data_IF_085496116379
#
_entry.id   IF_085496116379
#
_cell.length_a   1.000
_cell.length_b   1.000
_cell.length_c   1.000
_cell.angle_alpha   90.00
_cell.angle_beta   90.00
_cell.angle_gamma   90.00
#
_symmetry.space_group_name_H-M   'P 1'
#
loop_
_entity.id
_entity.type
_entity.pdbx_description
1 polymer ?
#
# COMPACT_ATOMS: atom_id res chain seq x y z
N UNK A 1 27.22 -3.23 -9.67
CA UNK A 1 26.39 -3.30 -9.72
C UNK A 1 25.89 -3.54 -11.38
N UNK A 2 26.05 -4.97 -11.66
CA UNK A 2 25.31 -5.17 -13.09
C UNK A 2 23.88 -5.15 -13.21
N UNK A 3 23.46 -3.93 -13.85
CA UNK A 3 22.21 -4.25 -14.14
C UNK A 3 20.90 -5.52 -14.43
N UNK A 4 19.96 -5.61 -13.59
CA UNK A 4 18.74 -7.05 -14.02
C UNK A 4 18.12 -6.64 -15.87
N UNK A 5 18.78 -5.44 -16.01
CA UNK A 5 17.97 -5.18 -17.82
C UNK A 5 19.26 -5.50 -18.58
N UNK A 6 19.97 -5.12 -18.28
CA UNK A 6 21.07 -5.91 -19.28
C UNK A 6 21.74 -7.09 -18.98
N UNK A 7 21.40 -7.42 -17.47
CA UNK A 7 21.50 -9.00 -17.46
C UNK A 7 20.84 -10.14 -18.72
N UNK A 8 19.39 -9.46 -18.08
CA UNK A 8 18.23 -10.21 -19.35
C UNK A 8 18.38 -10.10 -20.83
N UNK A 9 18.90 -9.05 -21.26
CA UNK A 9 18.91 -8.75 -22.93
C UNK A 9 20.38 -9.55 -22.78
N UNK A 10 21.27 -9.79 -22.50
CA UNK A 10 22.65 -10.51 -22.43
C UNK A 10 22.45 -12.00 -22.81
N UNK A 11 21.91 -12.22 -21.68
CA UNK A 11 21.26 -14.01 -21.66
C UNK A 11 20.45 -14.56 -21.79
N UNK A 12 18.81 -13.74 -22.00
CA UNK A 12 18.08 -14.73 -22.41
C UNK A 12 17.51 -14.31 -23.86
N UNK A 13 16.99 -15.53 -24.69
CA UNK A 13 16.60 -14.82 -26.01
C UNK A 13 15.29 -14.19 -26.28
N UNK A 14 15.13 -14.30 -27.47
CA UNK A 14 13.90 -13.56 -27.65
C UNK A 14 12.57 -14.52 -27.43
N UNK A 15 11.57 -13.87 -27.19
CA UNK A 15 10.48 -14.19 -26.74
C UNK A 15 10.56 -15.74 -25.50
N UNK A 16 11.94 -15.10 -24.77
CA UNK A 16 11.92 -15.82 -23.07
C UNK A 16 10.78 -15.28 -22.17
N UNK A 17 10.30 -16.54 -21.34
CA UNK A 17 9.37 -15.98 -20.11
C UNK A 17 10.32 -15.43 -18.63
N UNK A 18 10.20 -14.79 -17.99
CA UNK A 18 10.38 -14.58 -16.94
C UNK A 18 9.03 -15.22 -15.42
N UNK A 19 9.62 -15.76 -14.91
CA UNK A 19 8.73 -15.68 -14.11
C UNK A 19 8.91 -15.00 -12.56
N UNK A 20 7.58 -13.75 -12.35
CA UNK A 20 8.21 -13.62 -10.76
C UNK A 20 7.26 -13.43 -9.81
N UNK A 21 7.41 -12.97 -8.72
CA UNK A 21 6.56 -13.25 -7.58
C UNK A 21 5.97 -11.84 -7.71
N UNK A 22 4.51 -11.95 -7.90
CA UNK A 22 3.80 -10.65 -7.82
C UNK A 22 3.52 -10.04 -6.28
N UNK A 23 3.92 -10.26 -5.39
CA UNK A 23 3.60 -9.93 -4.51
C UNK A 23 5.30 -9.17 -3.77
N UNK A 24 6.08 -9.32 -4.87
CA UNK A 24 7.35 -8.70 -4.51
C UNK A 24 7.57 -7.42 -5.98
N UNK A 25 6.84 -7.28 -6.65
CA UNK A 25 6.51 -6.68 -7.66
C UNK A 25 6.14 -5.77 -7.79
N UNK A 26 6.59 -4.24 -8.69
CA UNK A 26 5.02 -3.19 -8.70
C UNK A 26 4.76 -3.26 -10.03
N UNK A 27 3.84 -2.28 -10.62
CA UNK A 27 3.66 -2.05 -11.95
C UNK A 27 4.31 -1.25 -12.77
N UNK A 28 4.82 -0.43 -11.86
CA UNK A 28 6.49 0.56 -12.52
C UNK A 28 7.37 0.06 -12.67
N UNK A 29 8.26 -0.95 -11.58
CA UNK A 29 8.90 -1.93 -11.56
C UNK A 29 8.53 -2.78 -12.86
N UNK A 30 7.45 -3.40 -13.25
CA UNK A 30 7.89 -4.56 -14.24
C UNK A 30 8.09 -3.39 -15.69
N UNK A 31 6.69 -2.34 -15.61
CA UNK A 31 6.63 -1.37 -16.85
C UNK A 31 8.29 -0.51 -17.27
N UNK A 32 9.45 -0.46 -15.65
CA UNK A 32 10.18 0.10 -16.41
C UNK A 32 11.40 -0.79 -17.21
N UNK A 33 11.66 -2.03 -16.20
CA UNK A 33 12.32 -3.27 -16.76
C UNK A 33 11.67 -3.48 -18.05
N UNK A 34 10.67 -4.23 -18.32
CA UNK A 34 10.13 -4.14 -19.84
C UNK A 34 10.20 -3.19 -20.89
N UNK A 35 10.53 -2.02 -20.39
CA UNK A 35 10.85 -0.92 -21.65
C UNK A 35 12.42 -0.88 -22.35
N UNK A 36 13.08 -1.50 -21.21
CA UNK A 36 14.70 -1.45 -21.56
C UNK A 36 14.72 -2.72 -21.69
N UNK A 37 13.89 -3.42 -21.73
CA UNK A 37 14.37 -4.90 -23.14
C UNK A 37 13.27 -5.16 -23.89
N UNK A 38 12.75 -3.99 -24.48
CA UNK A 38 11.87 -4.24 -25.88
C UNK A 38 12.15 -4.24 -26.62
N UNK A 39 13.46 -4.84 -26.89
CA UNK A 39 14.45 -5.23 -28.27
C UNK A 39 13.80 -6.73 -28.13
N UNK A 40 13.64 -7.36 -27.00
CA UNK A 40 13.63 -8.58 -27.28
C UNK A 40 11.74 -9.25 -26.46
N UNK A 41 11.56 -9.71 -27.15
CA UNK A 41 9.42 -10.14 -26.82
C UNK A 41 9.44 -10.98 -25.56
N UNK A 42 10.60 -10.21 -24.07
CA UNK A 42 10.12 -11.24 -23.11
C UNK A 42 8.95 -11.08 -22.26
N UNK A 43 8.25 -12.05 -22.06
CA UNK A 43 7.13 -11.90 -21.21
C UNK A 43 7.35 -11.89 -19.82
N UNK A 44 7.24 -11.21 -18.92
CA UNK A 44 6.46 -11.84 -17.34
C UNK A 44 5.44 -12.20 -16.77
N UNK A 45 5.70 -13.53 -16.34
CA UNK A 45 4.60 -14.43 -15.84
C UNK A 45 4.73 -14.45 -14.21
N UNK A 46 3.52 -13.66 -13.57
CA UNK A 46 3.44 -14.36 -12.15
C UNK A 46 3.49 -15.49 -11.48
N UNK A 47 4.18 -16.09 -10.92
CA UNK A 47 4.46 -17.25 -10.22
C UNK A 47 3.25 -17.23 -9.08
N UNK A 48 2.77 -18.40 -9.05
CA UNK A 48 2.00 -18.19 -7.47
C UNK A 48 2.84 -18.91 -6.28
N UNK A 49 3.53 -19.42 -6.11
CA UNK A 49 4.63 -19.47 -5.72
C UNK A 49 6.31 -18.93 -5.21
N UNK A 50 6.91 -18.31 -4.71
CA UNK A 50 8.06 -18.23 -4.60
C UNK A 50 8.51 -19.06 -4.16
N UNK A 51 9.61 -19.65 -5.03
CA UNK A 51 10.90 -20.94 -4.91
C UNK A 51 11.82 -20.39 -3.84
N UNK A 52 12.02 -19.44 -3.55
CA UNK A 52 12.67 -18.83 -2.40
C UNK A 52 12.36 -19.53 -1.00
N UNK A 53 10.61 -18.83 -1.00
CA UNK A 53 9.86 -19.52 0.50
C UNK A 53 9.58 -21.09 0.42
N UNK A 54 9.80 -21.89 -0.52
CA UNK A 54 9.64 -23.40 -0.71
C UNK A 54 11.43 -23.94 -0.08
N UNK A 55 12.17 -22.93 -0.15
CA UNK A 55 13.45 -23.54 0.90
C UNK A 55 14.04 -23.02 1.54
N UNK A 56 13.31 -22.27 2.05
CA UNK A 56 13.67 -21.08 3.14
C UNK A 56 12.95 -21.26 4.52
N UNK A 57 13.78 -22.57 5.45
CA UNK A 57 13.76 -23.44 6.04
C UNK A 57 13.43 -22.56 7.44
N UNK A 58 14.27 -21.47 7.62
CA UNK A 58 14.14 -20.49 9.17
C UNK A 58 13.53 -18.78 8.48
N UNK A 59 12.71 -18.77 7.74
CA UNK A 59 11.42 -17.68 7.31
C UNK A 59 11.78 -17.15 8.57
N UNK A 60 11.84 -15.93 8.79
CA UNK A 60 11.49 -15.12 10.00
C UNK A 60 9.79 -14.85 9.84
N UNK A 61 9.46 -14.51 11.21
CA UNK A 61 8.05 -14.26 10.76
C UNK A 61 7.59 -12.79 10.91
N UNK A 62 6.67 -12.24 10.20
CA UNK A 62 5.86 -11.25 10.09
C UNK A 62 6.32 -10.01 10.81
N UNK A 63 6.86 -8.56 10.92
CA UNK A 63 7.19 -7.94 12.30
C UNK A 63 6.08 -7.94 13.28
N UNK A 64 5.58 -8.08 14.33
CA UNK A 64 5.27 -7.45 15.15
C UNK A 64 5.12 -6.11 16.23
N UNK A 65 5.96 -5.28 15.60
CA UNK A 65 5.92 -4.29 16.22
C UNK A 65 4.87 -3.55 16.88
N UNK A 66 5.11 -2.96 18.21
CA UNK A 66 3.86 -1.92 18.41
C UNK A 66 3.83 -0.81 17.77
N UNK A 67 2.37 -0.43 18.17
CA UNK A 67 1.85 0.85 16.58
C UNK A 67 0.84 1.58 18.06
N UNK A 68 1.34 2.98 18.04
CA UNK A 68 1.09 3.95 19.22
C UNK A 68 0.54 5.11 18.11
N UNK A 69 -0.47 6.02 18.97
CA UNK A 69 -1.08 6.79 18.38
C UNK A 69 -0.18 8.18 18.15
N UNK A 70 -0.05 8.89 17.25
CA UNK A 70 0.57 9.99 16.74
C UNK A 70 -0.01 10.89 16.97
N UNK A 71 0.17 11.85 18.21
CA UNK A 71 -1.18 13.20 18.75
C UNK A 71 -1.16 13.96 17.72
N UNK A 72 -2.29 14.95 17.63
CA UNK A 72 -2.65 16.01 16.94
C UNK A 72 -2.23 16.90 17.18
N UNK A 73 -1.36 16.96 18.32
CA UNK A 73 -0.68 18.39 19.04
C UNK A 73 1.02 18.91 17.95
N UNK A 74 1.32 17.10 17.36
CA UNK A 74 2.11 16.92 16.17
C UNK A 74 1.71 17.09 14.90
N UNK A 75 0.74 16.16 14.60
CA UNK A 75 0.50 16.02 13.19
C UNK A 75 -0.26 17.36 12.39
N UNK A 76 -0.97 18.26 13.19
CA UNK A 76 -1.76 19.32 13.20
C UNK A 76 -3.22 19.20 12.68
N UNK A 77 -3.37 17.93 12.21
CA UNK A 77 -4.83 17.63 11.57
C UNK A 77 -4.81 15.55 12.17
N UNK A 78 -5.93 15.93 12.58
CA UNK A 78 -7.11 14.22 13.10
C UNK A 78 -6.78 13.54 11.67
N UNK A 79 -6.94 12.15 12.09
CA UNK A 79 -7.00 11.23 10.87
C UNK A 79 -8.26 11.30 10.32
N UNK A 80 -9.27 11.80 10.89
CA UNK A 80 -10.89 12.08 10.63
C UNK A 80 -10.77 12.94 9.02
N UNK A 81 -9.74 14.08 9.80
CA UNK A 81 -9.83 15.21 8.35
C UNK A 81 -8.93 15.02 7.39
N UNK A 82 -7.78 13.87 7.12
CA UNK A 82 -7.02 13.50 6.68
C UNK A 82 -7.60 12.43 5.58
N UNK A 83 -8.67 11.74 5.63
CA UNK A 83 -9.28 10.79 5.41
C UNK A 83 -10.64 11.81 4.64
N UNK A 84 -11.45 12.45 4.85
CA UNK A 84 -12.25 13.49 4.64
C UNK A 84 -11.29 14.28 3.25
N UNK A 85 -10.31 14.42 3.58
CA UNK A 85 -9.41 15.77 2.01
C UNK A 85 -9.54 14.20 1.40
N UNK A 86 -9.07 12.87 1.41
CA UNK A 86 -8.69 11.57 0.48
C UNK A 86 -10.21 11.62 -0.25
N UNK A 87 -11.36 11.31 0.52
CA UNK A 87 -12.43 11.24 0.10
C UNK A 87 -12.79 12.28 -0.94
N UNK A 88 -12.78 13.47 -1.04
CA UNK A 88 -12.80 14.69 -1.52
C UNK A 88 -12.05 15.05 -3.00
N UNK A 89 -10.75 14.38 -2.71
CA UNK A 89 -9.87 14.05 -4.03
C UNK A 89 -10.12 12.98 -4.88
N UNK A 90 -10.78 11.87 -4.71
CA UNK A 90 -11.33 10.91 -4.97
C UNK A 90 -12.29 11.04 -5.65
N UNK A 91 -13.43 12.02 -5.24
CA UNK A 91 -14.69 12.31 -5.69
C UNK A 91 -13.79 13.19 -6.95
N UNK A 92 -13.38 14.37 -7.03
CA UNK A 92 -12.90 14.88 -8.16
C UNK A 92 -12.21 14.28 -9.03
N UNK A 93 -11.64 13.21 -8.67
CA UNK A 93 -11.35 12.17 -10.16
C UNK A 93 -12.25 11.21 -10.60
N UNK A 94 -12.92 10.56 -9.75
CA UNK A 94 -14.15 10.14 -10.09
C UNK A 94 -13.68 8.45 -10.20
N UNK A 95 -12.99 8.40 -8.90
CA UNK A 95 -12.85 6.97 -8.27
C UNK A 95 -13.57 6.84 -7.03
N UNK A 96 -14.17 5.87 -7.24
CA UNK A 96 -14.79 5.04 -6.08
C UNK A 96 -14.20 4.78 -4.27
N UNK A 97 -12.45 4.54 -4.53
CA UNK A 97 -12.05 4.30 -3.49
C UNK A 97 -10.53 4.23 -3.68
N UNK A 98 -9.10 4.19 -2.83
CA UNK A 98 -8.10 4.20 -2.97
C UNK A 98 -7.73 2.97 -1.94
N UNK A 99 -6.73 2.24 -2.66
CA UNK A 99 -5.90 1.13 -1.74
C UNK A 99 -4.19 2.02 -1.32
N UNK A 100 -4.38 1.85 0.30
CA UNK A 100 -3.17 2.62 1.13
C UNK A 100 -2.53 1.32 0.85
N UNK A 101 -1.56 1.57 0.10
CA UNK A 101 -0.26 0.10 0.31
C UNK A 101 1.01 0.83 0.90
N UNK A 102 1.21 2.00 0.89
CA UNK A 102 2.37 2.73 1.30
C UNK A 102 2.05 2.94 2.94
N UNK A 103 3.24 1.86 3.61
CA UNK A 103 3.04 1.90 4.75
C UNK A 103 3.34 3.32 5.49
N UNK A 104 4.31 4.08 5.02
CA UNK A 104 4.19 5.93 5.64
C UNK A 104 3.14 6.40 5.25
N UNK A 105 2.42 6.40 4.12
CA UNK A 105 0.65 6.84 3.94
C UNK A 105 -0.07 6.52 4.73
N UNK A 106 0.37 4.82 5.29
CA UNK A 106 -0.96 4.67 6.16
C UNK A 106 -0.75 5.04 7.56
N UNK A 107 0.81 5.57 7.93
CA UNK A 107 1.06 6.09 9.19
C UNK A 107 0.48 7.09 9.39
N UNK A 108 0.47 8.23 8.64
CA UNK A 108 0.04 9.63 8.31
C UNK A 108 -1.23 9.55 8.03
N UNK A 109 -2.02 9.45 7.70
CA UNK A 109 -3.43 9.16 7.02
C UNK A 109 -4.08 8.88 8.48
N UNK A 110 -3.45 7.57 9.26
CA UNK A 110 -3.97 7.27 10.67
C UNK A 110 -3.75 7.84 12.00
N UNK A 111 -2.21 8.85 11.41
CA UNK A 111 -1.80 9.48 13.06
C UNK A 111 -0.47 8.53 13.38
N UNK A 112 -0.71 7.44 12.94
CA UNK A 112 -0.04 6.01 13.90
C UNK A 112 1.69 6.35 13.59
N UNK A 113 2.69 5.81 14.81
CA UNK A 113 3.92 5.36 14.64
C UNK A 113 4.02 3.97 14.84
N UNK A 114 4.78 3.10 14.21
CA UNK A 114 5.08 1.60 14.54
C UNK A 114 6.42 1.44 14.67
N UNK A 115 6.92 0.07 14.58
CA UNK A 115 8.08 -0.11 15.01
C UNK A 115 8.39 -1.83 14.21
N UNK A 116 8.00 -1.96 12.78
CA UNK A 116 8.08 -2.96 11.98
C UNK A 116 9.32 -3.24 11.40
N UNK A 117 9.91 -1.61 11.15
CA UNK A 117 10.90 -1.21 10.47
C UNK A 117 12.24 -0.91 11.32
N UNK A 118 12.98 -1.15 11.66
CA UNK A 118 13.99 -0.69 12.41
C UNK A 118 14.93 0.93 12.20
N UNK A 119 14.41 1.62 13.19
CA UNK A 119 14.85 3.42 12.63
C UNK A 119 13.81 3.90 11.83
N UNK A 120 12.51 3.56 11.93
CA UNK A 120 11.93 3.91 11.30
C UNK A 120 10.74 3.55 11.23
N UNK A 121 9.61 4.84 12.11
CA UNK A 121 8.54 4.27 12.98
C UNK A 121 7.09 4.51 11.85
N UNK A 122 7.28 3.31 11.13
CA UNK A 122 6.19 2.55 10.00
C UNK A 122 5.76 1.32 10.72
N UNK A 123 4.30 1.66 10.91
CA UNK A 123 4.03 0.20 10.56
C UNK A 123 3.36 -0.35 9.28
N UNK A 124 3.60 -1.77 9.16
CA UNK A 124 2.79 -2.66 7.93
C UNK A 124 1.22 -2.40 8.16
N UNK A 125 0.67 -2.52 6.73
CA UNK A 125 -0.96 -2.84 6.78
C UNK A 125 -1.28 -1.85 5.22
N UNK A 126 -3.03 -2.19 5.20
CA UNK A 126 -3.28 -1.33 4.40
C UNK A 126 -4.94 -0.68 4.70
N UNK A 127 -4.85 0.33 3.97
CA UNK A 127 -6.12 0.86 4.10
C UNK A 127 -7.29 1.10 2.71
N UNK A 128 -8.20 1.06 2.91
CA UNK A 128 -9.15 1.12 1.56
C UNK A 128 -10.02 2.44 2.11
N UNK A 129 -10.07 3.62 1.63
CA UNK A 129 -10.48 5.02 1.68
C UNK A 129 -11.57 4.98 0.86
N UNK A 130 -12.81 5.17 0.77
CA UNK A 130 -13.93 5.38 -0.01
C UNK A 130 -14.43 6.92 -0.02
N UNK A 131 -14.84 6.94 -1.17
CA UNK A 131 -15.50 8.39 -1.77
C UNK A 131 -16.05 8.98 -0.86
N UNK A 132 -17.04 8.07 0.14
CA UNK A 132 -17.94 8.92 0.99
C UNK A 132 -17.53 8.85 2.30
N UNK A 133 -16.18 8.68 2.68
CA UNK A 133 -15.10 8.81 3.71
C UNK A 133 -15.33 7.01 4.45
N UNK A 134 -16.06 6.20 4.21
CA UNK A 134 -15.67 4.88 4.66
C UNK A 134 -14.74 4.44 4.95
N UNK A 135 -13.71 3.49 5.52
CA UNK A 135 -12.43 3.22 5.89
C UNK A 135 -12.40 1.89 6.69
N UNK A 136 -11.64 0.96 5.72
CA UNK A 136 -11.50 -0.52 6.22
C UNK A 136 -9.88 -0.29 6.27
N UNK A 137 -9.86 -0.39 7.42
CA UNK A 137 -7.87 -0.19 8.22
C UNK A 137 -7.55 -1.85 8.43
N UNK A 138 -6.67 -2.30 7.56
CA UNK A 138 -6.27 -3.54 7.25
C UNK A 138 -4.73 -3.77 8.47
N UNK A 139 -5.02 -4.26 9.83
CA UNK A 139 -3.53 -4.42 10.26
C UNK A 139 -3.76 -5.14 11.69
N UNK A 140 -2.53 -5.78 11.71
CA UNK A 140 -2.83 -7.00 12.90
C UNK A 140 -2.86 -6.48 14.40
N UNK A 141 -4.22 -6.77 14.67
CA UNK A 141 -4.68 -5.73 16.21
C UNK A 141 -3.93 -6.15 16.78
N UNK A 142 -2.82 -7.35 17.51
CA UNK A 142 -2.08 -7.39 18.41
C UNK A 142 -0.99 -6.35 18.41
N UNK A 143 -0.71 -5.62 17.61
CA UNK A 143 -0.22 -4.71 17.17
C UNK A 143 -0.19 -3.04 17.61
N UNK A 144 -1.54 -3.37 17.74
CA UNK A 144 -2.23 -2.27 18.65
C UNK A 144 -2.52 -1.83 19.61
N UNK A 145 -2.22 -0.31 20.15
CA UNK A 145 -2.23 -0.09 21.47
C UNK A 145 -3.73 -0.14 21.95
N UNK A 146 -4.85 0.01 23.33
CA UNK A 146 -5.83 -0.06 23.59
C UNK A 146 -6.09 1.61 23.24
N UNK A 147 -5.54 2.79 23.52
CA UNK A 147 -5.88 3.93 23.25
C UNK A 147 -5.87 4.01 21.60
N UNK A 148 -5.28 3.55 20.59
CA UNK A 148 -5.88 3.34 19.37
C UNK A 148 -6.65 2.50 19.11
N UNK A 149 -7.33 1.31 19.48
CA UNK A 149 -8.46 0.60 19.53
C UNK A 149 -9.39 1.17 19.80
N UNK A 150 -9.46 1.95 21.02
CA UNK A 150 -10.96 2.69 21.60
C UNK A 150 -10.70 4.42 20.46
N UNK A 151 -9.99 4.75 19.94
CA UNK A 151 -10.11 5.64 18.71
C UNK A 151 -10.86 5.39 17.77
N UNK A 152 -10.34 4.32 16.93
CA UNK A 152 -10.93 3.43 16.32
C UNK A 152 -12.32 2.88 16.40
N UNK A 153 -12.92 2.27 17.77
CA UNK A 153 -14.00 2.17 17.99
C UNK A 153 -15.43 3.35 18.48
N UNK A 154 -14.34 4.22 18.40
CA UNK A 154 -15.62 5.58 18.69
C UNK A 154 -15.59 6.19 16.82
N UNK A 155 -14.70 5.86 15.83
CA UNK A 155 -14.62 6.60 15.08
C UNK A 155 -15.84 5.92 14.15
N UNK A 156 -17.32 6.13 14.00
CA UNK A 156 -18.07 4.92 13.20
C UNK A 156 -17.95 4.95 11.45
N UNK A 157 -16.54 5.69 10.92
CA UNK A 157 -16.31 5.99 9.51
C UNK A 157 -15.29 4.43 9.29
N UNK A 158 -14.51 4.36 10.46
CA UNK A 158 -13.80 3.33 10.47
C UNK A 158 -13.76 1.53 10.88
N UNK A 159 -13.83 1.13 10.21
CA UNK A 159 -13.87 -0.59 10.38
C UNK A 159 -12.66 -1.23 10.24
N UNK A 160 -11.82 -2.08 11.50
CA UNK A 160 -11.00 -3.08 11.78
C UNK A 160 -10.90 -3.77 11.15
N UNK A 161 -9.96 -4.42 10.24
CA UNK A 161 -9.57 -5.89 10.25
C UNK A 161 -8.17 -6.39 10.40
N UNK A 162 -8.31 -7.89 10.02
CA UNK A 162 -7.23 -8.48 10.21
C UNK A 162 -7.09 -8.55 8.33
N UNK A 163 -5.66 -8.23 8.10
CA UNK A 163 -4.60 -8.35 6.94
C UNK A 163 -5.23 -9.26 5.89
N UNK A 164 -6.13 -10.80 6.88
CA UNK A 164 -6.14 -12.15 5.79
C UNK A 164 -7.74 -11.39 5.15
N UNK A 165 -8.55 -10.19 5.83
CA UNK A 165 -9.85 -9.92 5.54
C UNK A 165 -10.01 -9.20 4.28
N UNK A 166 -9.04 -8.67 3.45
CA UNK A 166 -8.53 -7.95 2.47
C UNK A 166 -9.25 -8.22 1.04
N UNK A 167 -9.13 -9.76 0.64
CA UNK A 167 -9.84 -10.11 -0.51
C UNK A 167 -11.26 -10.55 -0.08
N UNK A 168 -11.75 -10.37 1.18
CA UNK A 168 -13.13 -10.75 1.25
C UNK A 168 -14.49 -8.49 1.05
N UNK A 169 -12.86 -8.18 1.52
CA UNK A 169 -13.79 -6.80 1.31
C UNK A 169 -13.90 -6.39 -0.15
N UNK A 170 -12.58 -6.92 -1.35
CA UNK A 170 -12.64 -6.65 -2.38
C UNK A 170 -13.59 -7.34 -3.18
N UNK A 171 -14.18 -8.40 -2.39
CA UNK A 171 -15.49 -8.78 -3.48
C UNK A 171 -16.63 -7.82 -2.95
N UNK A 172 -16.64 -7.04 -1.68
CA UNK A 172 -17.61 -6.17 -1.40
C UNK A 172 -17.55 -5.35 -2.19
N UNK A 173 -16.57 -4.64 -2.69
CA UNK A 173 -16.28 -3.82 -3.43
C UNK A 173 -16.18 -3.74 -5.23
N UNK A 174 -16.72 -5.18 -5.54
CA UNK A 174 -17.56 -5.12 -6.81
C UNK A 174 -17.72 -4.49 -7.74
N UNK A 175 -16.86 -3.96 -8.68
CA UNK A 175 -17.73 -3.21 -10.41
C UNK A 175 -17.07 -1.37 -9.74
N UNK A 176 -16.35 -1.28 -8.90
CA UNK A 176 -15.90 -0.32 -7.89
C UNK A 176 -14.42 0.39 -8.54
N UNK A 177 -14.49 1.47 -9.12
CA UNK A 177 -12.79 1.87 -9.55
C UNK A 177 -11.91 2.24 -8.34
N UNK A 178 -10.85 1.33 -7.89
CA UNK A 178 -10.35 1.37 -6.95
C UNK A 178 -8.76 1.87 -7.64
N UNK A 179 -8.07 3.04 -7.22
CA UNK A 179 -7.25 3.57 -7.12
C UNK A 179 -5.87 2.36 -6.23
N UNK A 180 -4.56 2.11 -7.14
CA UNK A 180 -4.05 1.30 -6.60
C UNK A 180 -2.44 2.29 -7.53
N UNK A 181 -1.59 2.59 -5.92
CA UNK A 181 -0.39 3.13 -6.38
C UNK A 181 0.89 2.53 -7.32
N UNK A 182 1.41 3.19 -8.10
CA UNK A 182 1.97 2.37 -9.37
C UNK A 182 3.18 1.83 -8.61
N UNK A 183 3.51 2.54 -7.50
CA UNK A 183 5.35 2.69 -7.18
C UNK A 183 4.83 1.44 -5.94
N UNK A 184 3.42 1.36 -4.68
CA UNK A 184 3.67 0.60 -3.62
C UNK A 184 2.87 -0.57 -3.68
N UNK A 185 1.63 -0.51 -4.39
CA UNK A 185 0.89 -1.26 -4.76
C UNK A 185 1.68 -2.51 -5.60
N UNK A 186 1.49 -3.84 -5.16
CA UNK A 186 1.81 -4.94 -5.61
C UNK A 186 1.52 -5.75 -6.34
N UNK A 187 1.31 -6.30 -7.83
CA UNK A 187 0.89 -7.07 -8.69
C UNK A 187 -0.24 -7.81 -8.10
N UNK A 188 0.33 -8.83 -7.43
CA UNK A 188 -0.58 -9.57 -6.66
C UNK A 188 -1.66 -8.84 -5.74
N UNK A 189 -2.06 -7.90 -4.97
CA UNK A 189 -3.04 -7.05 -4.76
C UNK A 189 -3.43 -6.42 -5.88
N UNK A 190 -3.29 -6.30 -6.89
CA UNK A 190 -4.03 -5.96 -8.71
C UNK A 190 -5.20 -6.61 -9.18
N UNK A 191 -4.17 -7.61 -9.17
CA UNK A 191 -4.64 -9.24 -9.47
C UNK A 191 -5.49 -9.89 -9.05
N UNK A 192 -5.83 -9.60 -7.49
CA UNK A 192 -7.11 -10.20 -6.54
C UNK A 192 -8.28 -9.24 -6.48
N UNK A 193 -7.45 -8.02 -6.61
CA UNK A 193 -8.67 -7.13 -7.09
C UNK A 193 -9.75 -7.38 -8.19
N UNK A 194 -8.66 -7.58 -9.58
CA UNK A 194 -9.41 -7.94 -10.63
C UNK A 194 -10.38 -9.18 -10.95
N UNK A 195 -9.83 -10.16 -9.81
CA UNK A 195 -10.90 -11.43 -9.59
C UNK A 195 -11.42 -10.97 -8.87
N UNK A 196 -11.88 -9.54 -8.33
CA UNK A 196 -13.12 -9.86 -7.62
C UNK A 196 -14.21 -8.52 -7.97
N UNK A 197 -13.88 -8.50 -9.31
CA UNK A 197 -14.50 -7.47 -10.31
C UNK A 197 -14.27 -5.66 -9.98
N UNK A 198 -13.15 -5.93 -9.43
CA UNK A 198 -12.91 -4.22 -9.65
C UNK A 198 -11.97 -4.08 -10.41
N UNK A 199 -12.48 -2.67 -11.08
CA UNK A 199 -11.52 -1.94 -12.10
C UNK A 199 -10.57 -1.28 -11.48
N UNK A 200 -9.22 -1.59 -11.75
CA UNK A 200 -7.70 -1.04 -11.02
C UNK A 200 -8.10 0.56 -11.82
N UNK A 201 -7.31 1.37 -11.44
CA UNK A 201 -6.85 2.59 -11.43
C UNK A 201 -5.54 2.48 -11.20
N UNK A 202 -4.77 2.59 -12.37
CA UNK A 202 -3.01 2.35 -11.23
C UNK A 202 -2.24 3.48 -12.05
N UNK A 203 -2.51 4.87 -11.15
CA UNK A 203 -1.49 6.03 -11.04
C UNK A 203 -1.11 6.09 -9.75
N UNK A 204 -0.36 7.61 -9.58
CA UNK A 204 0.42 8.04 -8.54
C UNK A 204 -0.80 8.53 -7.06
N UNK A 205 -0.25 7.78 -5.83
CA UNK A 205 -1.16 7.99 -5.07
C UNK A 205 -1.15 9.68 -4.64
N UNK A 206 -2.60 10.30 -4.35
CA UNK A 206 -2.65 11.90 -4.07
C UNK A 206 -1.85 11.87 -2.54
N UNK A 207 -1.96 11.14 -1.83
CA UNK A 207 -1.50 11.56 -0.39
C UNK A 207 -0.35 11.61 -0.52
N UNK A 208 0.48 11.58 -1.31
CA UNK A 208 2.28 11.60 -1.16
C UNK A 208 2.04 13.74 -1.58
N UNK A 209 1.56 14.12 -2.44
CA UNK A 209 1.51 15.77 -2.36
C UNK A 209 0.69 16.09 -0.85
N UNK A 210 -0.34 15.40 -0.30
CA UNK A 210 -1.06 15.92 0.64
C UNK A 210 0.04 15.46 2.03
N UNK A 211 0.85 14.77 2.01
CA UNK A 211 1.46 14.71 3.12
C UNK A 211 2.90 15.71 2.70
N UNK A 212 3.97 16.26 1.75
CA UNK A 212 4.48 16.97 1.30
C UNK A 212 3.90 18.26 2.07
N UNK A 213 3.19 18.74 1.58
CA UNK A 213 2.59 19.99 2.14
C UNK A 213 2.11 20.03 3.41
N UNK A 214 3.29 20.96 4.21
CA UNK A 214 3.47 20.74 6.04
C UNK A 214 2.75 21.95 6.43
N UNK A 215 1.50 21.09 7.53
CA UNK A 215 0.77 22.78 8.21
C UNK A 215 1.74 23.26 8.56
N UNK A 216 1.23 24.24 9.45
CA UNK A 216 1.95 25.06 10.67
C UNK A 216 2.17 24.43 11.41
N UNK A 217 1.63 23.18 12.20
CA UNK A 217 2.28 22.94 13.25
C UNK A 217 3.43 21.89 13.19
N UNK A 218 3.57 20.98 12.12
CA UNK A 218 4.46 20.45 11.37
C UNK A 218 5.93 21.16 10.99
N UNK A 219 5.62 22.53 10.40
CA UNK A 219 6.78 23.38 10.49
C UNK A 219 7.10 24.26 11.54
N UNK A 220 6.45 24.08 12.39
CA UNK A 220 7.04 24.81 13.73
C UNK A 220 7.52 23.44 14.33
N UNK A 221 7.12 22.11 14.68
CA UNK A 221 7.94 21.00 14.74
C UNK A 221 9.81 20.91 14.20
N UNK A 222 9.63 21.40 12.59
CA UNK A 222 10.40 20.51 12.41
C UNK A 222 11.60 22.07 12.44
N UNK A 223 11.30 23.20 12.96
CA UNK A 223 12.40 24.73 13.01
C UNK A 223 12.68 24.62 14.58
N UNK A 224 11.96 23.94 15.72
CA UNK A 224 12.15 23.67 17.27
C UNK A 224 13.96 22.43 17.49
#
# INVERSE_FOLDING_TARGET
>A
KYPIDNWILDNLSDGSKIGIDPKLHTPKQIKNISSKISKKNIIFVSQENNLLDMIWEKQPKPPLGKVIPHNTIYSGKSSKAKRALIASSLNQMNINAILISAPENLCWVFNLRGNDVPMTPIAFGYAIVEENGNTNLFINIEKLSNAILIEIKNDKMITLHEPSQLPNIFKKLSDKKILFDEETANIALIQQAEQSDIKPCIQTDPIYLMKAQKNEIELNGIRS
#
